data_IF_891240050146
#
_entry.id   IF_891240050146
#
_cell.length_a   1.000
_cell.length_b   1.000
_cell.length_c   1.000
_cell.angle_alpha   90.00
_cell.angle_beta   90.00
_cell.angle_gamma   90.00
#
_symmetry.space_group_name_H-M   'P 1'
#
loop_
_entity.id
_entity.type
_entity.pdbx_description
1 polymer ?
#
# COMPACT_ATOMS: atom_id res chain seq x y z
N UNK A 1 20.47 -30.62 -3.80
CA UNK A 1 20.49 -31.91 -5.20
C UNK A 1 20.72 -30.82 -6.14
N UNK A 2 21.22 -31.52 -7.43
CA UNK A 2 21.00 -30.53 -8.68
C UNK A 2 19.57 -30.93 -9.19
N UNK A 3 19.12 -29.83 -9.59
CA UNK A 3 17.45 -30.05 -10.22
C UNK A 3 17.62 -29.09 -11.68
N UNK A 4 18.68 -29.18 -12.84
CA UNK A 4 18.09 -28.47 -14.18
C UNK A 4 16.67 -28.49 -14.18
N UNK A 5 16.01 -28.02 -15.11
CA UNK A 5 15.27 -28.22 -16.31
C UNK A 5 14.28 -29.45 -16.36
N UNK A 6 13.63 -29.45 -15.51
CA UNK A 6 12.18 -30.36 -15.92
C UNK A 6 11.16 -29.49 -16.38
N UNK A 7 10.69 -29.38 -17.14
CA UNK A 7 8.89 -29.09 -17.35
C UNK A 7 8.51 -29.76 -16.52
N UNK A 8 7.75 -28.15 -15.39
CA UNK A 8 7.34 -28.35 -14.13
C UNK A 8 5.77 -28.19 -14.44
N UNK A 9 5.02 -28.98 -14.76
CA UNK A 9 3.90 -28.69 -15.09
C UNK A 9 3.08 -28.30 -13.46
N UNK A 10 2.25 -27.24 -14.00
CA UNK A 10 1.45 -26.59 -12.96
C UNK A 10 0.64 -27.38 -12.48
N UNK A 11 0.62 -27.75 -11.09
CA UNK A 11 -0.93 -28.17 -10.77
C UNK A 11 -2.38 -27.80 -11.64
N UNK A 12 -2.62 -28.57 -11.53
CA UNK A 12 -3.81 -28.28 -12.16
C UNK A 12 -4.95 -27.42 -11.44
N UNK A 13 -5.04 -27.35 -10.16
CA UNK A 13 -5.81 -26.94 -9.34
C UNK A 13 -5.01 -25.30 -9.68
N UNK A 14 -4.10 -25.08 -10.06
CA UNK A 14 -4.08 -24.06 -9.98
C UNK A 14 -3.54 -22.95 -11.58
N UNK A 15 -3.62 -24.20 -12.67
CA UNK A 15 -3.67 -23.47 -13.81
C UNK A 15 -4.68 -22.50 -14.02
N UNK A 16 -6.02 -21.98 -13.84
CA UNK A 16 -6.87 -20.83 -14.22
C UNK A 16 -6.19 -19.79 -13.53
N UNK A 17 -5.28 -19.75 -12.13
CA UNK A 17 -4.56 -18.70 -11.49
C UNK A 17 -3.32 -17.86 -12.34
N UNK A 18 -2.64 -19.40 -12.54
CA UNK A 18 -1.73 -18.94 -13.63
C UNK A 18 -1.63 -18.59 -14.74
N UNK A 19 -2.75 -17.93 -15.42
CA UNK A 19 -3.52 -17.88 -16.79
C UNK A 19 -3.82 -16.59 -16.30
N UNK A 20 -4.44 -16.15 -15.27
CA UNK A 20 -4.85 -14.88 -15.31
C UNK A 20 -3.33 -13.97 -14.79
N UNK A 21 -2.43 -14.67 -13.62
CA UNK A 21 -1.25 -13.83 -12.93
C UNK A 21 -0.82 -13.50 -14.18
N UNK A 22 -0.44 -14.59 -15.54
CA UNK A 22 0.41 -14.44 -16.46
C UNK A 22 -0.28 -13.68 -17.62
N UNK A 23 -1.86 -13.28 -17.87
CA UNK A 23 -2.24 -12.77 -18.83
C UNK A 23 -2.18 -10.73 -17.96
N UNK A 24 -2.16 -10.69 -16.97
CA UNK A 24 -1.65 -9.36 -16.53
C UNK A 24 -0.23 -9.11 -16.51
N UNK A 25 0.33 -10.34 -16.00
CA UNK A 25 2.15 -9.92 -16.25
C UNK A 25 2.93 -9.20 -17.94
N UNK A 26 1.69 -10.53 -18.67
CA UNK A 26 1.67 -9.85 -20.35
C UNK A 26 1.84 -8.81 -20.77
N UNK A 27 0.57 -8.33 -20.61
CA UNK A 27 -0.12 -6.83 -20.84
C UNK A 27 1.17 -6.02 -20.15
N UNK A 28 1.18 -5.75 -19.12
CA UNK A 28 2.63 -5.03 -18.52
C UNK A 28 3.62 -5.34 -19.35
N UNK A 29 4.26 -6.68 -19.55
CA UNK A 29 5.44 -6.67 -20.32
C UNK A 29 5.13 -5.95 -22.23
N UNK A 30 3.71 -6.32 -22.39
CA UNK A 30 3.63 -5.48 -23.97
C UNK A 30 3.36 -4.09 -23.96
N UNK A 31 3.09 -3.50 -23.00
CA UNK A 31 3.17 -2.08 -22.84
C UNK A 31 4.70 -1.54 -22.37
N UNK A 32 5.40 -2.01 -21.42
CA UNK A 32 6.51 -1.21 -20.51
C UNK A 32 7.97 -1.95 -20.90
N UNK A 33 7.72 -3.39 -21.15
CA UNK A 33 8.89 -4.02 -21.34
C UNK A 33 8.93 -4.83 -22.45
N UNK A 34 9.52 -6.08 -22.69
CA UNK A 34 9.25 -6.77 -23.53
C UNK A 34 9.33 -8.57 -23.14
N UNK A 35 9.44 -8.92 -24.88
CA UNK A 35 8.74 -10.50 -24.65
C UNK A 35 9.85 -11.58 -23.58
N UNK A 36 11.00 -11.04 -23.44
CA UNK A 36 11.95 -11.64 -22.69
C UNK A 36 11.44 -11.49 -21.13
N UNK A 37 11.29 -10.31 -20.98
CA UNK A 37 10.82 -10.07 -19.16
C UNK A 37 9.47 -11.04 -19.03
N UNK A 38 8.51 -10.96 -20.28
CA UNK A 38 7.03 -11.95 -20.30
C UNK A 38 7.84 -13.22 -19.99
N UNK A 39 8.76 -13.93 -20.54
CA UNK A 39 8.97 -15.27 -20.53
C UNK A 39 9.56 -15.55 -18.99
N UNK A 40 10.64 -14.47 -18.48
CA UNK A 40 11.09 -14.62 -17.43
C UNK A 40 10.04 -14.47 -16.23
N UNK A 41 9.14 -13.68 -16.38
CA UNK A 41 7.93 -13.56 -15.10
C UNK A 41 7.04 -14.95 -15.52
N UNK A 42 6.45 -15.40 -16.46
CA UNK A 42 5.95 -16.44 -16.52
C UNK A 42 6.69 -17.72 -15.97
N UNK A 43 8.09 -17.97 -15.83
CA UNK A 43 8.95 -18.29 -15.14
C UNK A 43 9.09 -18.19 -13.85
N UNK A 44 8.53 -17.34 -12.98
CA UNK A 44 8.73 -17.11 -11.66
C UNK A 44 7.44 -17.57 -11.41
N UNK A 45 6.48 -17.07 -12.35
CA UNK A 45 5.14 -17.49 -11.83
C UNK A 45 4.86 -19.33 -11.90
N UNK A 46 5.47 -19.71 -12.71
CA UNK A 46 5.47 -21.22 -12.43
C UNK A 46 5.80 -21.80 -11.36
N UNK A 47 7.47 -21.42 -10.97
CA UNK A 47 8.46 -21.68 -9.93
C UNK A 47 7.78 -21.27 -8.19
N UNK A 48 6.47 -20.40 -8.56
CA UNK A 48 5.73 -19.69 -7.45
C UNK A 48 4.79 -20.95 -7.16
N UNK A 49 3.98 -21.69 -8.07
CA UNK A 49 2.71 -22.14 -8.34
C UNK A 49 3.53 -23.41 -7.88
N UNK A 50 4.62 -23.86 -8.01
CA UNK A 50 5.14 -25.41 -7.91
C UNK A 50 5.60 -25.48 -6.73
N UNK A 51 6.10 -24.26 -5.87
CA UNK A 51 6.90 -24.05 -4.58
C UNK A 51 5.94 -25.18 -3.18
N UNK A 52 6.68 -25.12 -2.33
CA UNK A 52 5.89 -26.15 -1.10
C UNK A 52 4.92 -25.55 -0.39
N UNK A 53 4.78 -24.42 -0.59
CA UNK A 53 3.97 -23.23 0.13
C UNK A 53 2.75 -22.95 -1.19
N UNK A 54 3.06 -22.89 -2.13
CA UNK A 54 1.98 -22.62 -3.35
C UNK A 54 1.59 -20.48 -3.08
N UNK A 55 2.77 -19.71 -2.76
CA UNK A 55 2.24 -18.90 -2.26
C UNK A 55 1.02 -17.87 -2.86
N UNK A 56 1.08 -17.83 -3.99
CA UNK A 56 0.11 -17.18 -4.92
C UNK A 56 -1.11 -17.59 -5.43
N UNK A 57 -1.28 -18.98 -4.35
CA UNK A 57 -3.25 -19.17 -4.17
C UNK A 57 -3.68 -18.25 -3.10
N UNK A 58 -2.70 -17.29 -2.20
CA UNK A 58 -3.54 -16.85 -1.53
C UNK A 58 -2.66 -15.35 -1.36
N UNK A 59 -4.35 -14.47 -1.71
CA UNK A 59 -4.01 -13.13 -1.66
C UNK A 59 -4.47 -12.35 -3.60
N UNK A 60 -4.54 -11.13 -3.51
CA UNK A 60 -4.73 -10.68 -5.08
C UNK A 60 -3.72 -10.76 -6.09
N UNK A 61 -4.53 -10.83 -7.07
CA UNK A 61 -3.99 -11.91 -8.35
C UNK A 61 -3.14 -10.39 -8.72
N UNK A 62 -3.17 -9.21 -8.53
CA UNK A 62 -2.74 -7.94 -9.51
C UNK A 62 -1.22 -7.81 -8.30
N UNK A 63 -1.53 -8.09 -7.31
CA UNK A 63 -0.51 -7.94 -5.95
C UNK A 63 0.87 -8.84 -6.44
N UNK A 64 0.26 -10.01 -6.94
CA UNK A 64 1.47 -11.15 -7.21
C UNK A 64 1.79 -10.78 -9.00
N UNK A 65 0.99 -10.70 -9.66
CA UNK A 65 2.01 -10.23 -10.86
C UNK A 65 2.63 -9.17 -10.77
N UNK A 66 2.17 -7.96 -9.71
CA UNK A 66 3.17 -6.67 -9.74
C UNK A 66 4.33 -7.01 -8.96
N UNK A 67 4.14 -7.81 -7.94
CA UNK A 67 5.35 -8.39 -7.15
C UNK A 67 6.43 -8.98 -7.53
N UNK A 68 6.09 -10.30 -8.78
CA UNK A 68 6.55 -10.75 -9.61
C UNK A 68 7.60 -10.04 -10.49
N UNK A 69 6.70 -8.76 -10.77
CA UNK A 69 7.70 -7.83 -11.87
C UNK A 69 8.77 -6.98 -11.60
N UNK A 70 8.13 -6.42 -9.78
CA UNK A 70 8.86 -5.69 -9.10
C UNK A 70 10.48 -6.76 -8.81
N UNK A 71 10.64 -8.13 -8.13
CA UNK A 71 11.38 -8.55 -7.86
C UNK A 71 12.19 -8.98 -9.03
N UNK A 72 11.71 -8.96 -10.58
CA UNK A 72 12.60 -9.28 -11.15
C UNK A 72 13.05 -8.03 -12.18
N UNK A 73 12.67 -6.70 -12.09
CA UNK A 73 12.94 -5.33 -12.53
C UNK A 73 14.08 -5.34 -11.53
N UNK A 74 13.84 -5.08 -10.32
CA UNK A 74 15.38 -4.83 -9.18
C UNK A 74 16.11 -5.49 -9.34
N UNK A 75 15.92 -7.02 -9.11
CA UNK A 75 17.41 -7.97 -9.52
C UNK A 75 17.74 -7.98 -10.90
N UNK A 76 17.39 -7.04 -12.00
CA UNK A 76 17.80 -7.01 -13.12
C UNK A 76 18.56 -5.22 -13.61
N UNK A 77 18.13 -4.42 -12.28
CA UNK A 77 18.29 -2.85 -12.08
C UNK A 77 17.94 -1.51 -12.93
N UNK A 78 16.76 -2.42 -13.24
CA UNK A 78 15.45 -1.43 -14.22
C UNK A 78 14.49 0.11 -13.88
N UNK A 79 15.31 0.10 -12.39
CA UNK A 79 14.94 1.25 -11.83
C UNK A 79 16.06 2.11 -11.21
N UNK A 80 17.26 1.98 -12.45
CA UNK A 80 18.47 2.67 -12.32
C UNK A 80 18.47 3.31 -13.35
N UNK A 81 18.96 5.24 -13.58
CA UNK A 81 18.51 5.73 -14.95
C UNK A 81 19.40 5.90 -15.39
N UNK A 82 20.67 4.66 -15.51
CA UNK A 82 21.60 4.49 -16.48
C UNK A 82 21.29 3.19 -17.41
N UNK A 83 20.26 2.63 -16.80
CA UNK A 83 19.86 1.38 -17.76
C UNK A 83 18.82 1.60 -19.36
N UNK A 84 19.59 0.97 -20.89
CA UNK A 84 18.70 1.02 -21.49
C UNK A 84 17.16 0.98 -21.77
N UNK A 85 17.02 0.52 -20.87
CA UNK A 85 15.51 0.12 -20.60
C UNK A 85 14.65 0.22 -19.03
N UNK A 86 15.22 1.68 -18.89
CA UNK A 86 14.49 1.94 -17.86
C UNK A 86 12.84 1.95 -17.31
N UNK A 87 12.45 1.53 -16.74
CA UNK A 87 11.04 2.28 -15.98
C UNK A 87 10.76 2.51 -14.22
N UNK A 88 9.86 3.17 -14.09
CA UNK A 88 9.65 3.99 -12.56
C UNK A 88 8.75 3.01 -12.04
N UNK A 89 9.47 2.56 -10.64
CA UNK A 89 8.87 1.88 -9.74
C UNK A 89 7.19 1.90 -8.80
N UNK A 90 6.96 3.22 -9.30
CA UNK A 90 5.56 4.17 -8.67
C UNK A 90 4.79 3.22 -10.17
N UNK A 91 5.22 3.99 -11.61
CA UNK A 91 4.89 3.66 -12.66
C UNK A 91 3.92 2.03 -12.97
N UNK A 92 5.27 0.97 -12.09
CA UNK A 92 4.93 -0.07 -12.18
C UNK A 92 3.54 -0.62 -11.15
N UNK A 93 3.63 -0.04 -10.05
CA UNK A 93 2.45 -0.34 -9.30
C UNK A 93 1.22 0.45 -9.42
N UNK A 94 1.17 1.48 -9.72
CA UNK A 94 0.40 2.00 -10.22
C UNK A 94 -0.52 1.44 -11.13
N UNK A 95 -0.06 0.85 -12.53
CA UNK A 95 -0.42 -0.29 -13.30
C UNK A 95 -1.25 -1.40 -13.10
N UNK A 96 -0.82 -1.68 -11.49
CA UNK A 96 -1.73 -2.61 -10.96
C UNK A 96 -2.79 -2.22 -10.33
N UNK A 97 -2.65 -1.03 -10.18
CA UNK A 97 -3.46 -0.84 -8.73
C UNK A 97 -2.98 -1.17 -7.67
N UNK A 98 -1.88 -0.96 -7.15
CA UNK A 98 -1.12 -1.49 -5.56
C UNK A 98 -0.30 -0.48 -5.38
N UNK A 99 -0.26 -0.33 -4.55
CA UNK A 99 0.62 0.71 -3.42
C UNK A 99 2.38 0.35 -3.56
N UNK A 100 3.29 1.00 -3.78
CA UNK A 100 4.63 0.56 -3.41
C UNK A 100 5.12 -0.20 -2.40
N UNK A 101 4.56 0.11 -1.29
CA UNK A 101 4.81 -0.71 -0.05
C UNK A 101 4.30 -2.01 -0.09
N UNK A 102 3.21 -2.19 0.05
CA UNK A 102 2.63 -3.77 -0.53
C UNK A 102 3.46 -4.46 -2.04
N UNK A 103 3.80 -3.95 -2.77
CA UNK A 103 4.82 -4.23 -4.18
C UNK A 103 6.34 -4.79 -3.44
N UNK A 104 6.89 -3.98 -2.70
CA UNK A 104 8.39 -3.97 -1.84
C UNK A 104 7.80 -5.22 -1.19
N UNK A 105 7.02 -5.44 0.00
CA UNK A 105 7.00 -6.43 1.08
C UNK A 105 6.30 -7.70 0.33
N UNK A 106 5.52 -7.87 -0.70
CA UNK A 106 5.43 -9.20 -1.42
C UNK A 106 7.15 -9.49 -2.54
N UNK A 107 7.10 -8.41 -2.24
CA UNK A 107 8.21 -8.90 -3.80
C UNK A 107 9.71 -9.59 -2.94
N UNK A 108 9.51 -8.99 -1.39
CA UNK A 108 10.45 -9.97 -0.69
C UNK A 108 10.55 -11.23 -0.31
N UNK A 109 8.74 -11.22 0.01
CA UNK A 109 8.50 -12.97 -0.55
C UNK A 109 8.63 -13.47 -1.48
N UNK A 110 8.52 -13.15 -2.91
CA UNK A 110 8.79 -13.63 -3.49
C UNK A 110 10.50 -13.63 -4.18
N UNK A 111 10.88 -13.26 -3.63
CA UNK A 111 12.74 -13.58 -3.50
C UNK A 111 13.19 -14.41 -2.25
N UNK A 112 12.40 -14.27 -1.13
CA UNK A 112 12.93 -15.37 -0.28
C UNK A 112 12.62 -16.53 -0.70
N UNK A 113 11.27 -16.81 -1.30
CA UNK A 113 10.48 -18.16 -2.01
C UNK A 113 11.50 -18.88 -3.31
N UNK A 114 11.70 -17.54 -4.14
CA UNK A 114 12.99 -17.84 -5.57
C UNK A 114 13.88 -18.20 -4.88
N UNK A 115 14.36 -17.59 -4.15
CA UNK A 115 16.10 -17.90 -3.50
C UNK A 115 16.86 -16.65 -4.31
N UNK A 116 16.52 -15.63 -4.80
CA UNK A 116 16.39 -14.61 -5.53
C UNK A 116 17.49 -13.90 -4.53
N UNK A 117 18.87 -13.63 -5.27
CA UNK A 117 20.05 -12.56 -4.51
C UNK A 117 20.10 -11.70 -5.54
N UNK A 118 20.92 -11.08 -5.08
CA UNK A 118 21.56 -9.36 -5.67
C UNK A 118 22.25 -10.65 -7.24
N UNK A 119 22.03 -10.10 -8.14
CA UNK A 119 22.31 -10.55 -9.65
C UNK A 119 22.68 -11.58 -10.19
N UNK A 120 21.37 -12.97 -9.15
CA UNK A 120 21.13 -13.76 -9.60
C UNK A 120 21.07 -14.84 -11.23
N UNK A 121 22.29 -14.83 -11.56
CA UNK A 121 22.22 -15.20 -12.70
C UNK A 121 20.86 -16.15 -13.24
N UNK A 122 20.27 -16.55 -12.75
CA UNK A 122 19.09 -17.49 -13.70
C UNK A 122 17.72 -16.58 -13.73
N UNK A 123 17.89 -15.09 -12.92
CA UNK A 123 16.95 -14.06 -12.95
C UNK A 123 17.35 -13.08 -13.70
N UNK A 124 18.49 -13.36 -13.66
CA UNK A 124 18.93 -11.76 -14.93
C UNK A 124 18.61 -12.25 -15.94
N UNK A 125 18.15 -11.87 -16.90
CA UNK A 125 18.53 -11.25 -18.38
C UNK A 125 19.93 -11.20 -19.25
N UNK A 126 19.79 -12.41 -19.74
CA UNK A 126 21.56 -12.42 -20.47
C UNK A 126 21.68 -11.20 -21.73
N UNK A 127 22.55 -10.27 -21.06
CA UNK A 127 23.21 -9.27 -21.91
C UNK A 127 23.79 -10.27 -23.17
N UNK A 128 23.41 -10.01 -24.26
CA UNK A 128 24.01 -10.62 -25.69
C UNK A 128 25.36 -10.56 -25.75
N UNK A 129 25.96 -11.66 -25.90
CA UNK A 129 27.30 -12.00 -25.82
C UNK A 129 28.07 -10.67 -26.58
N UNK A 130 29.31 -10.01 -26.29
CA UNK A 130 29.89 -9.04 -26.96
C UNK A 130 30.52 -9.88 -28.43
N UNK A 131 30.08 -9.65 -29.29
CA UNK A 131 30.38 -9.90 -30.59
C UNK A 131 31.91 -10.67 -30.73
N UNK A 132 32.28 -11.74 -30.64
CA UNK A 132 34.15 -11.90 -30.70
C UNK A 132 35.03 -10.64 -31.48
N UNK A 133 36.29 -10.14 -30.54
CA UNK A 133 36.66 -9.10 -31.59
C UNK A 133 37.89 -9.61 -32.50
N UNK A 134 37.39 -9.04 -33.66
CA UNK A 134 38.17 -9.30 -34.39
C UNK A 134 39.37 -8.57 -34.37
N UNK A 135 40.81 -9.17 -33.94
CA UNK A 135 41.75 -8.41 -33.76
C UNK A 135 42.29 -7.36 -34.82
N UNK A 136 43.06 -6.33 -34.84
CA UNK A 136 43.26 -5.51 -36.41
C UNK A 136 44.77 -6.16 -36.41
N UNK A 137 44.68 -7.30 -37.84
CA UNK A 137 45.97 -7.56 -38.51
C UNK A 137 45.86 -6.37 -38.99
N UNK A 138 47.45 -5.98 -39.01
CA UNK A 138 48.37 -5.21 -39.47
C UNK A 138 48.02 -4.90 -41.39
N UNK A 139 47.87 -3.94 -41.61
CA UNK A 139 48.11 -4.32 -43.40
C UNK A 139 49.32 -3.94 -44.14
N UNK A 140 50.20 -4.71 -44.88
CA UNK A 140 50.38 -4.27 -45.95
C UNK A 140 49.85 -3.64 -46.96
N UNK A 141 50.74 -2.39 -47.26
CA UNK A 141 50.36 -2.00 -48.61
C UNK A 141 50.49 -2.64 -50.10
N UNK A 142 49.50 -2.67 -50.96
CA UNK A 142 50.04 -2.42 -52.50
C UNK A 142 48.97 -2.05 -53.34
N UNK A 143 49.17 -1.99 -54.58
CA UNK A 143 48.27 -0.89 -55.42
C UNK A 143 47.51 -1.70 -56.33
N UNK A 144 47.18 -1.14 -57.49
CA UNK A 144 46.05 -1.09 -58.64
C UNK A 144 44.93 -2.30 -58.37
N UNK A 145 44.02 -2.27 -59.64
CA UNK A 145 43.95 -1.64 -60.95
C UNK A 145 42.20 -1.46 -61.18
N UNK A 146 41.36 -0.66 -61.53
CA UNK A 146 40.56 -0.87 -62.96
C UNK A 146 38.86 -0.99 -62.48
N UNK A 147 37.97 -0.30 -63.09
CA UNK A 147 36.50 -0.75 -63.56
C UNK A 147 36.77 -1.72 -64.95
N UNK A 148 35.45 -2.78 -64.92
CA UNK A 148 33.90 -2.43 -64.93
C UNK A 148 32.94 -3.07 -65.40
N UNK A 149 31.49 -2.46 -65.04
CA UNK A 149 29.90 -2.83 -65.70
C UNK A 149 29.71 -4.34 -66.16
N UNK A 150 28.72 -4.92 -65.74
CA UNK A 150 27.62 -4.39 -66.31
C UNK A 150 25.75 -5.21 -65.45
N UNK A 151 24.88 -4.57 -65.40
CA UNK A 151 23.68 -4.45 -65.91
C UNK A 151 22.95 -5.77 -65.31
N UNK A 152 21.79 -5.66 -65.03
CA UNK A 152 19.67 -5.63 -65.77
C UNK A 152 19.79 -6.76 -65.68
N UNK A 153 18.30 -7.75 -65.59
CA UNK A 153 17.13 -6.59 -65.42
C UNK A 153 16.00 -7.07 -64.66
N UNK A 154 15.11 -6.64 -63.29
CA UNK A 154 13.93 -6.63 -63.96
C UNK A 154 12.56 -8.15 -64.59
N UNK A 155 12.05 -8.57 -63.56
CA UNK A 155 9.95 -7.66 -63.40
C UNK A 155 9.41 -8.23 -62.61
N UNK A 156 8.83 -7.57 -61.71
CA UNK A 156 6.97 -7.69 -61.19
C UNK A 156 6.31 -9.38 -60.90
N UNK A 157 5.37 -8.83 -59.83
CA UNK A 157 3.95 -9.64 -59.33
C UNK A 157 3.54 -9.62 -60.18
N UNK A 158 1.70 -10.05 -59.96
CA UNK A 158 1.25 -10.34 -58.30
C UNK A 158 0.06 -11.28 -58.08
N UNK A 159 -0.07 -11.34 -57.11
CA UNK A 159 -1.34 -12.14 -56.35
C UNK A 159 -2.76 -11.85 -57.26
N UNK A 160 -3.95 -12.97 -56.82
CA UNK A 160 -5.19 -12.34 -56.10
C UNK A 160 -5.67 -13.24 -55.59
N UNK A 161 -6.20 -12.42 -54.27
CA UNK A 161 -7.82 -12.13 -53.51
C UNK A 161 -8.84 -13.11 -53.48
N UNK A 162 -9.57 -13.45 -52.45
CA UNK A 162 -10.57 -14.29 -52.37
C UNK A 162 -11.45 -14.00 -50.57
N UNK A 163 -12.87 -12.73 -50.83
CA UNK A 163 -13.10 -13.07 -49.58
C UNK A 163 -14.28 -13.69 -49.36
N UNK A 164 -14.58 -14.29 -48.02
CA UNK A 164 -15.94 -13.59 -47.45
C UNK A 164 -16.69 -14.20 -46.19
N UNK A 165 -17.81 -13.84 -45.42
CA UNK A 165 -17.94 -13.91 -44.05
C UNK A 165 -19.04 -15.13 -43.89
N UNK A 166 -19.33 -15.24 -42.56
CA UNK A 166 -20.49 -15.87 -41.83
C UNK A 166 -21.38 -16.83 -42.18
N UNK A 167 -21.85 -17.63 -40.45
CA UNK A 167 -22.95 -17.90 -40.24
C UNK A 167 -23.27 -19.12 -40.15
N UNK A 168 -23.68 -19.91 -38.91
CA UNK A 168 -25.20 -20.19 -38.28
C UNK A 168 -25.78 -22.04 -38.82
N UNK A 169 -25.65 -23.29 -37.64
CA UNK A 169 -26.88 -23.71 -37.89
C UNK A 169 -27.07 -25.08 -37.63
N UNK A 170 -27.38 -25.74 -36.73
CA UNK A 170 -28.40 -26.75 -36.64
C UNK A 170 -28.01 -28.28 -37.62
N UNK A 171 -28.04 -29.52 -36.93
CA UNK A 171 -29.12 -30.18 -36.68
C UNK A 171 -29.27 -30.64 -35.44
N UNK A 172 -30.58 -31.38 -35.34
CA UNK A 172 -31.17 -32.46 -34.16
C UNK A 172 -31.19 -33.55 -34.02
N UNK A 173 -31.03 -34.28 -33.45
CA UNK A 173 -31.97 -35.69 -33.53
C UNK A 173 -32.06 -36.53 -31.65
N UNK A 174 -33.31 -37.17 -31.94
CA UNK A 174 -34.38 -38.22 -31.00
C UNK A 174 -33.99 -39.39 -30.77
N UNK A 175 -33.70 -40.30 -29.90
CA UNK A 175 -33.92 -39.67 -28.27
C UNK A 175 -34.46 -41.31 -27.59
N UNK A 176 -34.27 -41.44 -26.29
CA UNK A 176 -34.64 -42.67 -25.59
C UNK A 176 -33.74 -42.38 -24.12
N UNK A 177 -34.89 -42.23 -23.21
CA UNK A 177 -34.66 -42.13 -21.86
C UNK A 177 -35.52 -43.54 -21.29
N UNK A 178 -34.40 -44.05 -19.87
CA UNK A 178 -35.42 -43.94 -19.30
C UNK A 178 -34.75 -44.27 -17.49
N UNK A 179 -36.20 -42.67 -16.59
CA UNK A 179 -36.33 -43.76 -15.24
C UNK A 179 -34.87 -43.13 -14.30
N UNK A 180 -35.39 -42.31 -14.07
CA UNK A 180 -35.77 -41.91 -12.18
C UNK A 180 -35.29 -42.50 -11.03
N UNK A 181 -33.71 -42.22 -10.36
CA UNK A 181 -33.97 -42.08 -8.76
C UNK A 181 -34.24 -40.62 -8.26
N UNK A 182 -34.53 -40.35 -7.38
CA UNK A 182 -35.84 -39.21 -6.82
C UNK A 182 -33.80 -39.09 -5.83
N UNK A 183 -33.52 -38.04 -5.71
CA UNK A 183 -32.77 -37.39 -4.64
C UNK A 183 -33.35 -35.91 -4.15
N UNK A 184 -33.40 -35.47 -3.03
CA UNK A 184 -34.50 -34.30 -2.76
C UNK A 184 -33.71 -33.21 -3.42
N UNK A 185 -34.64 -31.86 -3.48
CA UNK A 185 -34.27 -31.00 -3.47
C UNK A 185 -34.13 -30.82 -2.05
N UNK A 186 -32.84 -30.29 -1.78
CA UNK A 186 -32.59 -29.80 -0.32
C UNK A 186 -32.46 -28.40 -0.50
N UNK A 187 -33.51 -27.79 0.34
CA UNK A 187 -33.93 -26.55 0.81
C UNK A 187 -32.86 -25.77 0.67
N UNK A 188 -32.96 -24.47 -0.16
CA UNK A 188 -32.02 -23.56 -0.17
C UNK A 188 -31.82 -23.28 1.02
N UNK A 189 -30.95 -23.38 2.30
CA UNK A 189 -30.96 -22.21 3.33
C UNK A 189 -30.48 -21.39 3.09
N UNK A 190 -30.99 -20.63 3.66
CA UNK A 190 -31.49 -18.84 3.73
C UNK A 190 -30.26 -18.29 4.28
N UNK A 191 -29.50 -19.09 5.04
CA UNK A 191 -28.45 -18.29 6.00
C UNK A 191 -27.00 -18.86 5.73
N UNK A 192 -26.71 -19.78 4.60
CA UNK A 192 -25.23 -19.98 4.90
C UNK A 192 -24.86 -18.54 3.47
N UNK A 193 -23.73 -18.01 4.38
CA UNK A 193 -22.90 -16.86 3.78
C UNK A 193 -22.11 -17.51 2.70
N UNK A 194 -22.04 -16.41 1.38
CA UNK A 194 -21.32 -16.40 0.18
C UNK A 194 -20.63 -15.65 -0.12
N UNK A 195 -19.62 -16.31 -1.45
CA UNK A 195 -18.79 -15.25 -1.86
C UNK A 195 -19.81 -13.93 -2.54
N UNK A 196 -19.61 -12.64 -2.37
CA UNK A 196 -20.76 -11.46 -2.88
C UNK A 196 -21.43 -11.59 -1.90
N UNK A 197 -21.69 -11.96 -0.51
CA UNK A 197 -22.38 -11.59 0.21
C UNK A 197 -22.16 -10.37 1.01
N UNK A 198 -22.86 -9.10 1.17
CA UNK A 198 -22.76 -8.09 2.27
C UNK A 198 -22.55 -9.07 3.89
N UNK A 199 -21.44 -8.57 4.47
CA UNK A 199 -21.60 -9.38 5.81
C UNK A 199 -21.46 -8.39 7.08
N UNK A 200 -21.50 -8.61 8.01
CA UNK A 200 -21.36 -7.57 9.43
C UNK A 200 -20.41 -8.46 10.53
N UNK A 201 -19.81 -7.65 11.06
CA UNK A 201 -18.82 -8.38 12.10
C UNK A 201 -19.87 -8.18 13.45
N UNK A 202 -19.98 -9.44 14.01
CA UNK A 202 -20.38 -10.06 15.18
C UNK A 202 -19.65 -8.92 16.84
N UNK A 203 -20.93 -8.93 17.60
CA UNK A 203 -20.34 -8.29 19.20
C UNK A 203 -19.09 -9.37 19.47
N UNK A 204 -18.12 -8.78 20.03
CA UNK A 204 -17.02 -9.01 21.06
C UNK A 204 -15.92 -9.53 20.15
N UNK A 205 -16.49 -9.39 18.98
CA UNK A 205 -14.89 -9.45 17.97
C UNK A 205 -13.87 -8.39 17.75
N UNK A 206 -12.28 -8.62 17.94
CA UNK A 206 -11.46 -7.88 17.89
C UNK A 206 -10.97 -8.21 16.60
N UNK A 207 -9.88 -7.36 16.01
CA UNK A 207 -9.43 -7.75 15.01
C UNK A 207 -8.14 -8.88 15.15
N UNK A 208 -7.85 -9.79 14.16
CA UNK A 208 -6.85 -10.95 14.79
C UNK A 208 -5.38 -10.84 14.79
N UNK A 209 -4.79 -9.61 14.60
CA UNK A 209 -3.80 -9.29 14.47
C UNK A 209 -3.89 -8.09 15.71
N UNK A 210 -4.53 -6.86 15.63
CA UNK A 210 -4.59 -5.97 16.84
C UNK A 210 -5.79 -6.63 17.96
N UNK A 211 -5.42 -6.96 18.63
CA UNK A 211 -6.28 -6.97 19.81
C UNK A 211 -7.15 -6.32 20.42
N UNK A 212 -6.25 -5.50 20.66
CA UNK A 212 -6.91 -4.40 20.89
C UNK A 212 -8.05 -3.11 20.32
N UNK A 213 -8.02 -3.88 19.12
CA UNK A 213 -8.69 -2.76 17.71
C UNK A 213 -10.24 -3.62 18.02
N UNK A 214 -10.98 -3.36 18.45
CA UNK A 214 -12.63 -4.18 18.50
C UNK A 214 -13.17 -3.04 17.13
N UNK A 215 -13.38 -4.68 16.07
CA UNK A 215 -14.37 -4.42 14.91
C UNK A 215 -15.35 -4.89 14.88
N UNK A 216 -15.86 -4.76 16.01
CA UNK A 216 -17.60 -5.02 16.22
C UNK A 216 -18.15 -4.07 15.15
N UNK A 217 -19.12 -4.37 14.87
CA UNK A 217 -19.68 -4.11 13.75
C UNK A 217 -19.39 -3.40 12.47
N UNK A 218 -18.37 -3.56 12.23
CA UNK A 218 -17.48 -3.39 10.89
C UNK A 218 -18.82 -4.30 9.91
N UNK A 219 -18.63 -3.92 8.37
CA UNK A 219 -19.04 -4.22 7.39
C UNK A 219 -18.29 -4.27 6.19
N UNK A 220 -18.65 -5.82 5.55
CA UNK A 220 -18.05 -5.75 4.26
C UNK A 220 -18.80 -6.49 3.10
N UNK A 221 -17.97 -7.11 2.47
CA UNK A 221 -18.31 -8.29 1.25
C UNK A 221 -17.28 -9.34 1.24
N UNK A 222 -17.92 -10.70 1.40
CA UNK A 222 -16.84 -11.56 1.40
C UNK A 222 -16.31 -11.98 0.30
N UNK A 223 -14.81 -11.58 -0.53
CA UNK A 223 -14.31 -11.92 -1.50
C UNK A 223 -13.87 -12.89 -1.65
N UNK A 224 -13.38 -13.97 -0.91
CA UNK A 224 -12.77 -15.65 -1.38
C UNK A 224 -13.18 -16.03 0.29
N UNK A 225 -12.85 -17.19 0.26
CA UNK A 225 -12.86 -18.40 1.46
C UNK A 225 -10.84 -19.26 1.22
N UNK A 226 -11.07 -19.27 2.69
CA UNK A 226 -9.43 -19.72 2.34
C UNK A 226 -10.12 -21.15 3.00
N UNK A 227 -9.81 -22.20 2.32
CA UNK A 227 -9.32 -23.98 2.40
C UNK A 227 -8.07 -23.75 3.04
N UNK A 228 -7.62 -23.50 4.32
CA UNK A 228 -6.59 -24.35 5.42
C UNK A 228 -6.50 -25.87 5.23
N UNK A 229 -5.55 -26.07 5.53
CA UNK A 229 -5.70 -27.92 4.41
C UNK A 229 -6.17 -28.97 5.46
N UNK A 230 -7.29 -28.86 5.78
CA UNK A 230 -7.85 -30.09 5.25
C UNK A 230 -8.10 -30.89 7.25
N UNK A 231 -7.67 -29.68 8.10
CA UNK A 231 -8.03 -30.40 9.32
C UNK A 231 -10.15 -30.75 9.45
N UNK A 232 -10.61 -31.31 10.74
CA UNK A 232 -11.89 -31.24 10.51
C UNK A 232 -12.22 -30.53 11.47
N UNK A 233 -11.85 -29.61 12.05
CA UNK A 233 -11.95 -28.19 12.70
C UNK A 233 -12.42 -26.99 11.96
N UNK A 234 -11.80 -26.57 10.97
CA UNK A 234 -11.97 -26.00 9.33
C UNK A 234 -13.08 -26.02 9.13
N UNK A 235 -13.70 -27.01 9.12
CA UNK A 235 -14.48 -27.46 7.96
C UNK A 235 -16.30 -26.48 8.20
N UNK A 236 -16.41 -26.38 9.75
CA UNK A 236 -17.93 -25.77 10.26
C UNK A 236 -17.17 -24.81 10.23
N UNK A 237 -16.09 -23.84 10.53
CA UNK A 237 -15.73 -22.66 10.27
C UNK A 237 -14.56 -22.23 9.69
N UNK A 238 -14.62 -22.13 8.09
CA UNK A 238 -13.53 -21.34 7.54
C UNK A 238 -13.20 -19.96 7.93
N UNK A 239 -11.98 -19.63 7.83
CA UNK A 239 -11.61 -18.64 7.37
C UNK A 239 -12.38 -17.98 5.60
N UNK A 240 -12.78 -16.74 5.61
CA UNK A 240 -13.35 -16.09 4.76
C UNK A 240 -12.85 -14.53 4.83
N UNK A 241 -12.34 -14.08 3.48
CA UNK A 241 -11.45 -12.59 3.10
C UNK A 241 -12.77 -11.83 2.36
N UNK A 242 -12.81 -10.79 3.74
CA UNK A 242 -13.84 -9.81 3.37
C UNK A 242 -13.29 -8.50 3.28
N UNK A 243 -12.94 -7.99 1.97
CA UNK A 243 -13.20 -6.70 1.43
C UNK A 243 -14.33 -5.54 2.61
N UNK A 244 -13.59 -4.38 2.93
CA UNK A 244 -14.52 -3.40 3.91
C UNK A 244 -15.66 -3.12 2.56
N UNK A 245 -16.59 -2.73 3.55
CA UNK A 245 -17.78 -1.47 2.68
C UNK A 245 -16.98 0.13 3.50
N UNK A 246 -17.31 1.09 2.08
CA UNK A 246 -17.20 2.19 1.59
C UNK A 246 -17.86 3.36 3.32
N UNK A 247 -18.27 2.45 4.38
CA UNK A 247 -18.64 3.53 5.34
C UNK A 247 -17.70 2.56 6.67
N UNK A 248 -17.15 1.65 6.23
CA UNK A 248 -16.42 1.04 7.24
C UNK A 248 -14.64 1.57 7.14
N UNK A 249 -14.70 1.75 5.87
CA UNK A 249 -13.15 2.49 5.17
C UNK A 249 -12.84 3.94 5.57
N UNK A 250 -14.23 4.03 5.49
CA UNK A 250 -14.20 5.64 6.02
C UNK A 250 -14.58 5.89 7.40
N UNK A 251 -14.85 5.42 8.15
CA UNK A 251 -15.13 4.71 9.73
C UNK A 251 -13.80 4.62 10.55
N UNK A 252 -12.53 3.97 9.90
CA UNK A 252 -11.42 3.96 10.52
C UNK A 252 -10.39 4.86 10.75
N UNK A 253 -9.62 4.86 12.15
CA UNK A 253 -8.89 5.91 11.82
C UNK A 253 -7.83 5.79 11.52
N UNK A 254 -6.79 6.97 11.47
CA UNK A 254 -5.84 7.62 11.16
C UNK A 254 -4.82 6.40 11.35
N UNK A 255 -4.69 6.52 13.43
CA UNK A 255 -3.66 5.89 13.74
C UNK A 255 -3.98 3.95 13.34
N UNK A 256 -4.91 3.62 13.02
CA UNK A 256 -5.60 2.51 12.58
C UNK A 256 -5.00 2.04 11.00
N UNK A 257 -5.19 2.95 10.01
CA UNK A 257 -4.28 2.42 9.14
C UNK A 257 -2.66 2.77 9.10
N UNK A 258 -1.97 3.90 9.95
CA UNK A 258 -1.03 3.79 10.03
C UNK A 258 -0.34 2.56 10.36
N UNK A 259 -0.78 2.06 11.11
CA UNK A 259 -0.52 0.48 12.01
C UNK A 259 -0.39 -0.52 10.78
N UNK A 260 -1.52 -0.60 10.08
CA UNK A 260 -1.54 -1.49 9.22
C UNK A 260 -0.30 -1.03 8.09
N UNK A 261 0.01 0.09 7.65
CA UNK A 261 1.18 0.41 6.75
C UNK A 261 2.43 -0.20 7.67
N UNK A 262 2.35 0.36 8.92
CA UNK A 262 3.88 0.00 9.69
C UNK A 262 4.20 -1.34 9.83
N UNK A 263 3.47 -2.57 9.85
CA UNK A 263 3.12 -3.77 10.18
C UNK A 263 2.86 -4.78 8.94
N UNK A 264 2.74 -3.79 7.83
CA UNK A 264 2.63 -4.77 6.42
C UNK A 264 1.29 -5.41 6.05
N UNK A 265 0.74 -4.89 6.80
CA UNK A 265 -0.83 -5.47 6.91
C UNK A 265 -1.77 -4.52 5.73
N UNK A 266 -2.91 -5.19 5.62
CA UNK A 266 -4.03 -4.78 4.36
C UNK A 266 -4.59 -4.07 5.22
N UNK A 267 -5.02 -2.50 4.97
CA UNK A 267 -5.94 -2.53 5.98
C UNK A 267 -7.48 -2.21 5.49
N UNK A 268 -7.75 -2.37 3.95
CA UNK A 268 -8.97 -2.76 3.28
C UNK A 268 -9.71 -3.96 3.35
N UNK A 269 -9.05 -5.05 3.46
CA UNK A 269 -9.70 -6.40 3.63
C UNK A 269 -9.33 -7.19 4.97
N UNK A 270 -10.11 -8.11 5.13
CA UNK A 270 -9.51 -8.97 6.69
C UNK A 270 -9.99 -10.34 6.01
N UNK A 271 -8.96 -11.33 6.76
CA UNK A 271 -9.39 -12.91 6.85
C UNK A 271 -10.22 -12.76 8.47
N UNK A 272 -11.87 -13.41 8.04
CA UNK A 272 -12.62 -13.43 9.48
C UNK A 272 -13.15 -15.06 9.94
N UNK A 273 -13.31 -15.33 10.56
CA UNK A 273 -13.99 -17.06 10.41
C UNK A 273 -15.23 -16.60 10.34
N UNK A 274 -15.97 -17.22 9.89
CA UNK A 274 -17.54 -17.53 9.72
C UNK A 274 -18.27 -17.07 10.26
N UNK A 275 -17.56 -17.68 11.55
CA UNK A 275 -18.78 -17.89 12.70
C UNK A 275 -18.77 -16.21 13.80
N UNK A 276 -18.07 -15.49 13.42
CA UNK A 276 -17.67 -14.31 14.04
C UNK A 276 -18.10 -13.78 12.92
N UNK A 277 -18.91 -13.19 11.77
CA UNK A 277 -20.05 -12.63 11.21
C UNK A 277 -21.15 -13.26 10.74
N UNK A 278 -22.27 -12.20 10.40
CA UNK A 278 -23.58 -12.21 9.84
C UNK A 278 -23.72 -11.81 8.82
N UNK A 279 -24.52 -12.52 8.34
CA UNK A 279 -25.58 -11.92 6.86
C UNK A 279 -26.08 -10.70 6.94
N UNK A 280 -25.24 -9.51 6.28
CA UNK A 280 -25.93 -8.09 6.31
C UNK A 280 -26.70 -7.47 5.07
N UNK A 281 -27.35 -6.81 4.67
CA UNK A 281 -27.53 -5.97 3.22
C UNK A 281 -26.86 -4.59 3.24
N UNK A 282 -26.35 -4.42 1.81
CA UNK A 282 -25.35 -3.51 1.59
C UNK A 282 -25.57 -2.47 1.87
N UNK A 283 -24.99 -1.73 2.40
CA UNK A 283 -25.31 -0.44 2.62
C UNK A 283 -24.37 0.72 1.77
N UNK A 284 -23.69 0.07 0.63
CA UNK A 284 -23.44 1.18 -0.35
C UNK A 284 -22.92 0.25 -1.86
N UNK A 285 -22.15 0.82 -2.58
CA UNK A 285 -21.97 -0.02 -4.03
C UNK A 285 -20.21 -0.30 -4.01
N UNK A 286 -20.03 -1.15 -5.09
CA UNK A 286 -18.54 -1.08 -5.26
C UNK A 286 -17.89 0.30 -5.93
N UNK A 287 -18.78 1.35 -6.48
CA UNK A 287 -17.58 2.61 -6.76
C UNK A 287 -18.02 3.29 -5.54
N UNK A 288 -18.53 3.38 -4.45
CA UNK A 288 -18.34 3.89 -3.49
C UNK A 288 -17.16 3.49 -2.14
N UNK A 289 -17.30 1.90 -2.48
CA UNK A 289 -15.72 1.14 -1.99
C UNK A 289 -14.86 1.65 -2.57
N UNK A 290 -14.30 1.97 -3.91
CA UNK A 290 -12.71 2.10 -4.92
C UNK A 290 -12.79 3.85 -4.67
N UNK A 291 -13.74 4.41 -4.39
CA UNK A 291 -13.70 6.03 -4.05
C UNK A 291 -13.23 5.92 -2.77
N UNK A 292 -13.61 5.06 -1.33
CA UNK A 292 -13.05 5.08 0.03
C UNK A 292 -11.54 4.39 -0.15
N UNK A 293 -10.90 3.20 -0.86
CA UNK A 293 -10.05 2.63 -0.87
C UNK A 293 -8.91 3.88 -1.83
N UNK A 294 -9.60 4.52 -2.96
CA UNK A 294 -9.03 5.70 -3.59
C UNK A 294 -8.54 6.48 -2.51
N UNK A 295 -9.13 7.18 -1.56
CA UNK A 295 -8.98 8.00 0.00
C UNK A 295 -7.81 7.54 0.49
N UNK A 296 -8.17 6.12 1.02
CA UNK A 296 -7.29 5.73 1.67
C UNK A 296 -5.44 5.61 0.99
N UNK A 297 -5.48 4.97 -0.49
CA UNK A 297 -4.17 5.22 -0.82
C UNK A 297 -3.52 7.03 -1.07
N UNK A 298 -4.65 7.73 -1.53
CA UNK A 298 -3.64 9.07 -1.22
C UNK A 298 -3.51 9.08 -0.27
N UNK A 299 -4.08 9.11 1.23
CA UNK A 299 -3.50 8.72 2.89
C UNK A 299 -2.23 8.54 3.11
N UNK A 300 -2.34 7.23 2.38
CA UNK A 300 -0.96 6.05 2.56
C UNK A 300 0.01 7.12 1.28
N UNK A 301 -0.02 7.39 0.35
CA UNK A 301 0.92 7.93 -0.88
C UNK A 301 1.44 9.39 -0.63
N UNK A 302 0.46 9.96 0.05
CA UNK A 302 1.15 11.78 -0.07
C UNK A 302 2.32 11.89 0.35
N UNK A 303 3.56 12.17 -0.93
CA UNK A 303 4.16 11.91 -1.30
C UNK A 303 5.47 13.72 -0.45
N UNK A 304 4.13 14.32 0.19
CA UNK A 304 4.79 15.75 0.71
C UNK A 304 4.79 14.91 2.33
N UNK A 305 3.67 15.09 2.66
CA UNK A 305 3.58 14.18 4.44
C UNK A 305 4.50 13.95 4.68
N UNK A 306 4.77 12.04 3.62
CA UNK A 306 5.74 10.97 3.98
C UNK A 306 7.13 11.71 4.10
N UNK A 307 7.38 12.94 2.86
CA UNK A 307 8.95 13.21 2.83
C UNK A 307 9.40 13.84 4.20
N UNK A 308 7.87 15.24 4.95
CA UNK A 308 7.92 15.74 5.62
C UNK A 308 8.41 14.71 6.99
N UNK A 309 7.09 14.17 7.07
CA UNK A 309 7.97 13.13 8.36
C UNK A 309 9.07 12.54 8.48
N UNK A 310 9.04 12.11 7.24
CA UNK A 310 10.47 10.94 6.88
C UNK A 310 12.16 12.43 7.18
N UNK A 311 11.83 13.60 7.39
CA UNK A 311 12.93 14.63 7.79
C UNK A 311 12.72 15.12 9.05
N UNK A 312 11.42 15.01 9.96
CA UNK A 312 10.92 15.66 10.83
C UNK A 312 11.47 14.04 11.77
N UNK A 313 11.42 12.98 11.44
CA UNK A 313 11.61 11.80 12.70
C UNK A 313 12.90 11.50 12.55
N UNK A 314 14.01 11.84 11.38
CA UNK A 314 15.42 11.77 11.42
C UNK A 314 15.98 12.89 13.02
N UNK A 315 14.74 14.00 12.49
CA UNK A 315 15.42 15.37 13.88
C UNK A 315 15.38 14.72 15.08
N UNK A 316 13.98 14.28 15.14
CA UNK A 316 13.24 13.94 16.79
C UNK A 316 14.53 12.86 17.34
N UNK A 317 14.72 11.51 16.28
CA UNK A 317 15.44 10.37 16.62
C UNK A 317 16.98 11.02 17.12
N UNK A 318 17.44 12.06 16.41
CA UNK A 318 18.94 12.74 16.97
C UNK A 318 18.95 14.05 18.09
N UNK A 319 17.61 14.46 18.93
CA UNK A 319 17.53 15.02 19.57
C UNK A 319 17.50 13.86 21.06
N UNK A 320 16.63 12.84 20.28
CA UNK A 320 16.10 11.58 21.70
C UNK A 320 17.31 10.77 22.02
N UNK A 321 18.56 10.81 20.90
CA UNK A 321 19.49 10.31 20.77
C UNK A 321 19.93 8.58 20.12
N UNK A 322 18.90 8.86 19.38
CA UNK A 322 18.73 7.35 18.59
C UNK A 322 17.86 6.27 19.04
N UNK A 323 16.94 6.63 20.46
CA UNK A 323 16.33 5.45 20.67
C UNK A 323 15.12 6.33 19.79
N UNK A 324 13.91 5.03 19.97
CA UNK A 324 12.67 4.82 19.14
C UNK A 324 11.91 6.03 19.66
N UNK A 325 10.58 6.70 18.70
CA UNK A 325 10.27 7.96 19.13
C UNK A 325 9.24 8.15 19.91
N UNK A 326 8.84 6.59 20.38
CA UNK A 326 7.43 6.41 21.43
C UNK A 326 7.36 7.39 22.43
N UNK A 327 6.21 7.77 22.66
CA UNK A 327 5.90 8.57 23.57
C UNK A 327 6.10 7.86 25.53
N UNK A 328 7.60 8.75 25.83
CA UNK A 328 7.78 7.69 26.99
C UNK A 328 8.06 8.77 28.25
N UNK A 329 8.26 9.21 29.15
CA UNK A 329 8.68 9.75 30.66
C UNK A 329 10.33 10.06 30.02
N UNK A 330 10.80 9.00 29.76
CA UNK A 330 12.61 9.15 29.28
C UNK A 330 12.58 10.04 28.27
N UNK A 331 11.92 10.03 26.87
CA UNK A 331 11.73 10.43 25.39
C UNK A 331 11.52 12.14 25.54
N UNK A 332 10.60 12.15 26.42
CA UNK A 332 10.06 13.55 26.73
C UNK A 332 10.50 14.45 27.49
N UNK A 333 10.97 13.52 28.64
CA UNK A 333 12.26 14.26 29.67
C UNK A 333 13.47 14.67 28.64
N UNK A 334 13.89 13.84 27.72
CA UNK A 334 15.07 14.29 26.78
C UNK A 334 14.80 14.94 25.79
N UNK A 335 13.67 15.41 25.35
CA UNK A 335 13.00 16.55 24.70
C UNK A 335 12.66 17.87 25.42
N UNK A 336 12.15 17.92 26.25
CA UNK A 336 12.46 18.80 27.58
C UNK A 336 13.60 19.87 27.47
N UNK A 337 14.44 18.66 27.76
CA UNK A 337 16.05 19.15 28.28
C UNK A 337 16.83 19.93 26.84
N UNK A 338 16.05 19.35 25.69
CA UNK A 338 16.45 19.80 24.54
C UNK A 338 15.70 21.36 24.08
N UNK A 339 14.38 21.33 23.99
CA UNK A 339 14.24 22.74 23.82
C UNK A 339 13.99 23.81 24.81
N UNK A 340 14.72 23.38 26.40
CA UNK A 340 15.10 24.34 26.99
C UNK A 340 16.60 24.85 26.61
N UNK A 341 17.51 24.02 26.17
CA UNK A 341 18.34 24.14 25.82
C UNK A 341 18.45 25.73 24.09
N UNK A 342 17.83 25.22 23.48
CA UNK A 342 17.46 25.27 22.07
C UNK A 342 16.11 26.91 21.82
N UNK A 343 15.09 26.65 22.55
CA UNK A 343 14.24 28.27 22.50
C UNK A 343 14.90 29.25 22.66
N UNK A 344 15.01 30.33 21.46
CA UNK A 344 15.64 31.40 22.06
C UNK A 344 14.60 32.53 22.26
N UNK A 345 14.24 32.70 23.41
CA UNK A 345 13.27 33.85 23.66
C UNK A 345 13.74 35.92 23.07
N UNK A 346 13.13 36.34 22.38
CA UNK A 346 11.42 36.61 22.57
C UNK A 346 11.03 35.63 21.58
N UNK A 347 9.97 35.36 21.95
CA UNK A 347 9.20 34.77 20.85
C UNK A 347 7.34 34.74 21.02
N UNK A 348 6.74 34.92 20.14
CA UNK A 348 4.96 34.66 20.37
C UNK A 348 4.51 33.94 19.56
N UNK A 349 3.62 33.19 20.99
CA UNK A 349 2.68 31.81 20.63
C UNK A 349 1.10 32.38 20.25
N UNK A 350 0.84 31.76 19.12
CA UNK A 350 -0.55 31.15 19.13
C UNK A 350 -1.27 29.79 19.14
N UNK A 351 -2.63 30.01 19.70
CA UNK A 351 -3.07 28.46 19.66
C UNK A 351 -2.97 28.08 18.56
N UNK A 352 -2.88 26.81 18.12
CA UNK A 352 -3.02 26.02 16.94
C UNK A 352 -3.95 25.45 16.39
N UNK A 353 -5.22 24.99 17.59
CA UNK A 353 -6.33 24.58 17.47
C UNK A 353 -7.40 24.90 18.43
N UNK A 354 -8.43 25.18 18.26
CA UNK A 354 -9.50 26.00 19.48
C UNK A 354 -9.63 25.05 20.75
N UNK A 355 -9.52 25.11 21.82
CA UNK A 355 -9.25 24.57 23.34
C UNK A 355 -10.58 24.05 23.25
N UNK A 356 -10.79 22.96 23.53
CA UNK A 356 -12.12 21.98 23.78
C UNK A 356 -13.45 22.49 24.36
N UNK A 357 -13.11 23.73 25.41
CA UNK A 357 -14.63 24.67 25.73
C UNK A 357 -14.49 25.15 24.64
N UNK A 358 -14.18 25.62 23.63
CA UNK A 358 -14.81 26.71 23.20
C UNK A 358 -15.78 25.73 21.61
N UNK A 359 -15.14 24.47 21.13
CA UNK A 359 -16.05 23.99 20.35
C UNK A 359 -17.69 24.56 20.41
N UNK A 360 -18.13 24.11 21.57
CA UNK A 360 -19.83 24.35 21.46
C UNK A 360 -19.98 25.61 21.24
N UNK A 361 -18.93 26.44 21.12
CA UNK A 361 -19.78 28.01 20.79
C UNK A 361 -19.26 28.33 19.43
N UNK A 362 -17.83 27.66 18.61
CA UNK A 362 -17.83 28.00 17.44
C UNK A 362 -18.61 26.79 16.52
N UNK A 363 -19.08 25.99 17.20
CA UNK A 363 -19.83 24.75 16.23
C UNK A 363 -21.78 25.92 16.21
N UNK A 364 -21.58 26.85 16.85
CA UNK A 364 -22.32 28.20 16.76
C UNK A 364 -24.08 27.35 17.67
N UNK A 365 -23.55 26.32 18.43
CA UNK A 365 -24.42 25.71 19.52
C UNK A 365 -24.70 26.79 20.46
N UNK A 366 -23.47 27.65 21.11
CA UNK A 366 -23.02 28.21 22.37
C UNK A 366 -23.27 30.03 21.90
N UNK A 367 -23.86 30.12 23.10
CA UNK A 367 -24.03 31.30 23.13
C UNK A 367 -23.19 32.53 23.18
N UNK A 368 -22.97 33.39 22.28
CA UNK A 368 -22.22 34.47 21.95
C UNK A 368 -21.71 35.54 23.41
N UNK A 369 -22.73 36.23 24.05
CA UNK A 369 -22.37 36.57 24.82
C UNK A 369 -21.61 35.85 26.20
N UNK A 370 -22.26 34.62 26.12
CA UNK A 370 -21.23 33.49 27.52
C UNK A 370 -19.52 33.24 26.81
N UNK A 371 -19.71 32.98 25.81
CA UNK A 371 -18.22 32.90 25.20
C UNK A 371 -17.67 34.33 25.07
N UNK A 372 -17.56 35.05 25.03
CA UNK A 372 -17.28 36.52 25.68
C UNK A 372 -16.98 36.82 26.73
N UNK A 373 -17.61 36.01 27.48
CA UNK A 373 -17.54 36.03 28.99
C UNK A 373 -16.66 35.37 29.45
N UNK A 374 -16.79 34.07 28.77
CA UNK A 374 -15.25 32.79 29.28
C UNK A 374 -14.22 33.30 28.69
N UNK A 375 -13.90 34.34 27.16
CA UNK A 375 -12.68 34.52 26.96
C UNK A 375 -12.17 35.22 28.07
N UNK A 376 -12.39 36.11 28.52
CA UNK A 376 -12.25 37.12 29.66
C UNK A 376 -11.00 36.29 30.92
N UNK A 377 -11.34 35.33 31.10
CA UNK A 377 -10.99 34.52 32.11
C UNK A 377 -10.13 33.46 31.41
N UNK A 378 -10.21 32.56 30.39
CA UNK A 378 -9.83 31.71 29.54
C UNK A 378 -9.10 31.76 28.95
N UNK A 379 -7.85 31.17 28.15
CA UNK A 379 -7.18 31.17 27.64
C UNK A 379 -8.49 30.73 25.49
N UNK A 380 -8.28 31.44 24.62
CA UNK A 380 -9.25 31.32 23.39
C UNK A 380 -7.86 31.28 22.54
N UNK A 381 -8.60 30.68 21.41
CA UNK A 381 -8.25 30.64 20.13
C UNK A 381 -7.13 31.36 19.47
N UNK A 382 -7.74 32.41 19.15
CA UNK A 382 -7.79 34.29 19.02
C UNK A 382 -6.76 35.24 19.53
N UNK A 383 -6.39 34.28 20.83
CA UNK A 383 -5.41 35.16 21.91
C UNK A 383 -3.97 34.65 21.16
N UNK A 384 -2.97 35.42 21.47
CA UNK A 384 -1.70 35.67 21.74
C UNK A 384 -1.08 36.30 22.38
N UNK A 385 0.01 35.02 22.59
CA UNK A 385 1.22 35.09 23.90
C UNK A 385 2.43 35.66 23.41
N UNK A 386 2.96 36.23 24.44
CA UNK A 386 4.26 36.07 24.89
C UNK A 386 4.88 34.93 25.56
N UNK A 387 5.93 34.41 25.38
CA UNK A 387 6.37 33.09 25.69
C UNK A 387 7.48 33.56 27.45
N UNK A 388 7.32 32.88 28.43
CA UNK A 388 7.73 32.80 29.52
C UNK A 388 8.98 32.15 29.78
N UNK A 389 8.75 30.92 29.41
CA UNK A 389 9.45 29.67 30.18
C UNK A 389 8.73 28.48 29.54
N UNK A 390 9.63 26.94 30.07
CA UNK A 390 9.18 25.81 30.28
C UNK A 390 8.98 25.47 31.81
N UNK A 391 7.88 25.11 32.02
CA UNK A 391 7.29 24.31 33.28
C UNK A 391 8.61 22.91 33.12
N UNK A 392 9.06 22.67 34.23
CA UNK A 392 9.96 21.40 33.98
C UNK A 392 9.10 20.35 35.03
N UNK A 393 7.73 20.39 35.17
CA UNK A 393 6.89 19.24 35.34
C UNK A 393 6.26 18.83 34.22
N UNK A 394 6.63 17.12 33.89
CA UNK A 394 5.79 16.43 32.80
C UNK A 394 4.58 16.15 33.27
N UNK A 395 3.79 16.12 32.36
CA UNK A 395 2.23 15.46 32.30
C UNK A 395 2.47 14.81 30.98
N UNK A 396 2.45 13.51 30.94
CA UNK A 396 2.23 12.10 29.98
C UNK A 396 0.71 12.48 29.28
N UNK A 397 -0.43 13.26 29.40
CA UNK A 397 -1.43 13.78 28.73
C UNK A 397 -1.69 15.07 28.67
N UNK A 398 -1.26 15.89 28.80
CA UNK A 398 -0.40 17.29 28.04
C UNK A 398 0.83 17.67 27.84
N UNK A 399 1.77 16.37 28.20
CA UNK A 399 3.01 16.84 27.35
C UNK A 399 4.06 17.77 27.91
N UNK A 400 5.19 18.88 27.53
CA UNK A 400 5.78 19.88 27.75
C UNK A 400 4.71 20.47 28.03
N UNK A 401 5.11 21.31 29.36
CA UNK A 401 4.25 22.42 29.85
C UNK A 401 5.05 24.12 29.24
N UNK A 402 4.05 25.11 28.70
CA UNK A 402 4.93 26.37 29.00
C UNK A 402 3.97 27.68 29.50
N UNK A 403 4.81 28.12 30.40
CA UNK A 403 4.07 29.68 30.72
C UNK A 403 4.05 30.39 29.95
N UNK A 404 2.87 30.81 29.72
CA UNK A 404 3.00 32.23 28.72
C UNK A 404 1.79 33.42 29.14
N UNK A 405 1.90 34.35 28.79
CA UNK A 405 1.38 35.62 28.95
C UNK A 405 0.92 36.25 27.55
N UNK A 406 -0.45 36.20 27.89
CA UNK A 406 -1.87 37.16 26.88
C UNK A 406 -1.43 38.71 26.64
N UNK A 407 -1.32 38.79 25.15
CA UNK A 407 -0.91 40.17 24.95
C UNK A 407 -1.98 41.02 25.07
N UNK A 408 -3.53 40.63 25.39
CA UNK A 408 -4.54 41.42 25.16
C UNK A 408 -4.87 42.26 26.28
N UNK A 409 -4.03 41.26 27.62
CA UNK A 409 -4.69 41.63 29.16
C UNK A 409 -3.61 41.23 30.26
N UNK A 410 -2.01 40.92 29.40
CA UNK A 410 -1.48 40.52 30.27
C UNK A 410 -2.05 39.37 31.50
N UNK A 411 -2.76 39.07 31.39
CA UNK A 411 -2.76 37.34 32.15
C UNK A 411 -2.05 35.91 31.25
N UNK A 412 -1.81 35.14 32.86
CA UNK A 412 -0.72 34.22 32.83
C UNK A 412 -1.37 33.34 32.62
N UNK A 413 -0.80 32.04 31.96
CA UNK A 413 -1.37 30.52 31.91
C UNK A 413 -0.15 29.75 31.32
N UNK A 414 -0.43 28.26 32.30
CA UNK A 414 0.26 27.53 31.55
C UNK A 414 -0.45 26.69 30.71
N UNK A 415 0.29 26.27 29.50
CA UNK A 415 -1.08 25.31 28.30
C UNK A 415 0.38 24.44 28.19
N UNK A 416 -0.52 23.34 27.40
CA UNK A 416 0.56 22.15 26.17
C UNK A 416 1.17 22.97 25.50
N UNK A 417 2.35 22.57 25.18
CA UNK A 417 2.90 23.14 24.29
C UNK A 417 2.78 22.89 22.82
N UNK A 418 2.48 21.91 22.79
CA UNK A 418 1.73 20.77 21.40
C UNK A 418 0.23 21.70 21.00
N UNK A 419 -0.76 22.56 21.86
CA UNK A 419 -1.67 23.18 21.44
C UNK A 419 -0.96 24.60 21.08
N UNK A 420 0.16 25.22 21.31
CA UNK A 420 0.38 26.51 20.32
C UNK A 420 1.77 26.21 19.11
N UNK A 421 1.51 27.14 18.45
CA UNK A 421 2.41 27.45 17.56
C UNK A 421 3.04 28.49 17.26
N UNK A 422 4.32 29.12 16.38
CA UNK A 422 5.37 30.32 16.43
C UNK A 422 4.63 31.28 15.56
N UNK A 423 4.53 32.59 16.14
CA UNK A 423 3.73 33.62 15.47
C UNK A 423 4.91 34.16 14.64
N UNK A 424 4.95 33.44 13.11
CA UNK A 424 5.60 34.05 11.92
C UNK A 424 7.04 33.25 11.93
N UNK A 425 7.68 33.47 10.42
CA UNK A 425 8.49 32.32 10.17
C UNK A 425 9.78 32.36 10.29
N UNK A 426 10.28 32.72 11.81
CA UNK A 426 11.26 32.24 12.80
C UNK A 426 11.48 31.29 12.44
N UNK A 427 12.46 30.69 11.58
CA UNK A 427 12.96 29.24 11.18
C UNK A 427 13.33 28.33 12.84
N UNK A 428 14.40 28.83 13.54
CA UNK A 428 14.60 28.35 14.37
C UNK A 428 13.56 27.97 15.45
N UNK A 429 13.18 29.16 16.40
CA UNK A 429 12.00 28.39 17.06
C UNK A 429 10.51 27.77 16.16
N UNK A 430 9.92 28.43 14.99
CA UNK A 430 9.52 27.70 14.71
C UNK A 430 9.40 25.67 14.24
N UNK A 431 10.30 25.42 13.86
CA UNK A 431 11.34 24.15 13.45
C UNK A 431 10.87 23.76 14.89
N UNK A 432 11.65 23.93 15.76
CA UNK A 432 11.68 23.52 17.26
C UNK A 432 10.63 23.36 18.04
N UNK A 433 9.54 23.67 18.02
CA UNK A 433 8.00 23.89 18.27
C UNK A 433 7.29 23.06 17.62
N UNK A 434 6.94 23.06 16.30
CA UNK A 434 6.79 21.87 15.30
C UNK A 434 6.74 20.93 15.73
N UNK A 435 8.02 20.79 15.52
CA UNK A 435 8.48 18.72 15.67
C UNK A 435 8.06 18.68 16.87
N UNK A 436 8.82 19.59 17.97
CA UNK A 436 7.98 18.68 19.41
C UNK A 436 6.17 18.39 19.07
N UNK A 437 5.10 19.37 18.29
CA UNK A 437 4.27 19.39 18.70
C UNK A 437 3.58 18.62 18.20
N UNK A 438 4.15 18.11 16.43
CA UNK A 438 3.66 17.19 15.95
C UNK A 438 3.77 15.92 16.25
N UNK A 439 5.24 15.36 17.11
CA UNK A 439 5.78 14.49 17.30
C UNK A 439 4.72 13.68 18.43
N UNK A 440 4.20 14.81 19.75
CA UNK A 440 3.76 14.60 20.50
C UNK A 440 2.27 14.34 20.17
N UNK A 441 1.43 14.59 19.48
CA UNK A 441 0.09 14.28 18.63
C UNK A 441 0.25 13.49 18.15
N UNK A 442 0.99 12.33 17.79
CA UNK A 442 1.12 11.37 16.17
C UNK A 442 1.96 10.44 17.46
N UNK A 443 2.67 10.16 18.41
CA UNK A 443 3.11 8.99 19.01
C UNK A 443 2.68 8.41 20.33
#
# INVERSE_FOLDING_TARGET
MDKTNKSEKIPKELEALYDRITELIDDYCRKHLNNDYAKLARNAVVALCCSESAPVAKGHINTWACAILYTLCSVNRLFEDEQELHINASDLCNDFEISINTALSKSGVVAEILQINDNDPIWCLKKPDPKPAIKPETRPDTKSETKPRLKSEVKLEPEPDGKRYNKTAETTEDKKEPKKSRTKARGTNKDEIRIGDCVRVKKGVVDPDFVDSPIEGWYGRVIAFVDEDGSEEDKDNPLVDVEWDSFTLRGMTDDFIDRCDEDGLDCLSMYLRINDIEKARPRDTMQDVKEAQDEIHIYLDDPIAISQSNEQDKRILEILGNKDISIREETLACYLDYLEKNISPPLQLTVSEPFQWEELYLSGIGRKREYDKLKKTRPAYKDTFKFIKIERDLNMEDGILVKVQRLTDNKKFVLPLSNLQVVGNKLPNYRLVNDYSSWFVNN
#
